data_IF_935488975472
#
_entry.id   IF_935488975472
#
_cell.length_a   1.000
_cell.length_b   1.000
_cell.length_c   1.000
_cell.angle_alpha   90.00
_cell.angle_beta   90.00
_cell.angle_gamma   90.00
#
_symmetry.space_group_name_H-M   'P 1'
#
loop_
_entity.id
_entity.type
_entity.pdbx_description
1 polymer ?
#
# COMPACT_ATOMS: atom_id res chain seq x y z
N UNK A 1 30.67 12.59 3.10
CA UNK A 1 29.59 12.20 2.16
C UNK A 1 27.75 12.46 2.69
N UNK A 2 27.75 11.33 3.29
CA UNK A 2 26.81 11.02 4.73
C UNK A 2 26.81 12.15 5.77
N UNK A 3 28.11 11.89 6.12
CA UNK A 3 28.19 13.01 7.44
C UNK A 3 27.71 14.19 7.34
N UNK A 4 27.74 14.92 6.21
CA UNK A 4 27.51 16.31 5.93
C UNK A 4 26.26 16.17 5.44
N UNK A 5 25.59 15.41 4.89
CA UNK A 5 24.21 15.14 4.76
C UNK A 5 23.69 14.85 6.16
N UNK A 6 23.97 14.37 7.21
CA UNK A 6 23.60 14.31 8.14
C UNK A 6 23.44 15.50 9.28
N UNK A 7 24.66 16.47 8.73
CA UNK A 7 24.81 17.55 9.08
C UNK A 7 24.41 18.80 8.87
N UNK A 8 23.72 18.74 7.42
CA UNK A 8 22.80 19.86 7.24
C UNK A 8 21.20 19.75 6.81
N UNK A 9 20.99 18.44 7.03
CA UNK A 9 19.70 17.49 7.27
C UNK A 9 18.84 18.08 8.42
N UNK A 10 17.79 19.09 8.22
CA UNK A 10 17.20 19.80 9.53
C UNK A 10 15.86 18.75 9.66
N UNK A 11 15.29 18.67 10.51
CA UNK A 11 14.88 17.41 11.56
C UNK A 11 13.27 17.16 10.86
N UNK A 12 13.53 17.92 9.78
CA UNK A 12 11.65 17.39 8.83
C UNK A 12 12.27 16.45 7.58
N UNK A 13 14.05 16.73 7.25
CA UNK A 13 14.78 15.45 6.40
C UNK A 13 14.90 14.10 7.13
N UNK A 14 14.87 13.71 8.62
CA UNK A 14 14.95 12.90 9.45
C UNK A 14 13.73 12.62 9.66
N UNK A 15 12.61 12.75 9.83
CA UNK A 15 11.42 12.46 9.97
C UNK A 15 10.48 11.92 8.25
N UNK A 16 11.01 12.85 7.36
CA UNK A 16 10.60 12.21 6.17
C UNK A 16 10.79 10.94 5.38
N UNK A 17 12.55 10.95 5.65
CA UNK A 17 13.24 9.40 5.56
C UNK A 17 12.71 8.10 6.47
N UNK A 18 12.44 8.43 8.00
CA UNK A 18 11.72 7.54 8.87
C UNK A 18 10.29 7.16 7.85
N UNK A 19 9.43 7.49 7.79
CA UNK A 19 8.29 7.82 7.17
C UNK A 19 8.48 6.48 5.51
N UNK A 20 9.15 7.32 5.03
CA UNK A 20 10.33 6.44 3.48
C UNK A 20 10.12 5.23 3.91
N UNK A 21 11.17 4.82 4.59
CA UNK A 21 11.50 3.12 5.11
C UNK A 21 10.48 2.79 5.50
N UNK A 22 9.79 3.07 6.12
CA UNK A 22 8.50 2.36 6.93
C UNK A 22 7.26 2.05 5.65
N UNK A 23 7.39 3.07 4.87
CA UNK A 23 6.90 2.74 3.75
C UNK A 23 6.81 1.74 2.56
N UNK A 24 8.57 1.75 2.74
CA UNK A 24 9.11 0.60 1.56
C UNK A 24 9.26 -0.45 2.30
N UNK A 25 9.13 -0.48 3.30
CA UNK A 25 9.18 -2.29 3.86
C UNK A 25 7.59 -2.92 3.82
N UNK A 26 6.50 -1.93 3.93
CA UNK A 26 5.38 -2.11 4.28
C UNK A 26 5.05 -2.39 2.36
N UNK A 27 5.40 -1.61 1.27
CA UNK A 27 5.65 -2.12 -0.18
C UNK A 27 5.96 -3.32 -0.27
N UNK A 28 6.94 -3.66 0.10
CA UNK A 28 7.56 -4.88 0.07
C UNK A 28 7.11 -5.78 0.88
N UNK A 29 6.56 -5.93 1.69
CA UNK A 29 5.71 -6.53 2.51
C UNK A 29 4.41 -6.76 1.03
N UNK A 30 3.48 -6.06 0.74
CA UNK A 30 2.98 -6.42 -0.42
C UNK A 30 3.02 -7.23 -1.30
N UNK A 31 4.28 -7.05 -2.27
CA UNK A 31 4.63 -7.71 -2.69
C UNK A 31 4.65 -9.25 -2.65
N UNK A 32 5.70 -9.31 -1.01
CA UNK A 32 5.53 -10.63 -0.82
C UNK A 32 4.34 -11.36 -0.58
N UNK A 33 3.55 -10.68 -0.23
CA UNK A 33 2.27 -11.43 0.16
C UNK A 33 2.04 -11.87 -1.21
N UNK A 34 1.54 -10.95 -2.54
CA UNK A 34 1.60 -11.20 -3.82
C UNK A 34 1.82 -12.55 -4.47
N UNK A 35 3.27 -12.87 -4.06
CA UNK A 35 3.99 -13.77 -4.47
C UNK A 35 4.03 -15.60 -3.34
N UNK A 36 3.55 -15.14 -1.71
CA UNK A 36 3.32 -15.57 -0.90
C UNK A 36 2.10 -16.64 -0.88
N UNK A 37 0.75 -15.98 -1.25
CA UNK A 37 -0.31 -16.67 -0.63
C UNK A 37 -0.82 -16.97 -2.53
N UNK A 38 -1.48 -18.64 -2.48
CA UNK A 38 -1.80 -18.95 -3.12
C UNK A 38 -3.10 -18.47 -3.52
N UNK A 39 -4.30 -18.61 -2.85
CA UNK A 39 -5.29 -18.13 -3.23
C UNK A 39 -5.22 -16.53 -3.73
N UNK A 40 -6.40 -16.17 -4.50
CA UNK A 40 -6.21 -14.67 -5.43
C UNK A 40 -7.04 -13.91 -3.79
N UNK A 41 -7.87 -14.34 -3.30
CA UNK A 41 -8.66 -13.97 -2.24
C UNK A 41 -8.05 -13.44 -1.21
N UNK A 42 -7.18 -14.53 -0.46
CA UNK A 42 -6.37 -13.74 -0.01
C UNK A 42 -5.20 -13.06 -0.25
N UNK A 43 -4.37 -13.24 -1.55
CA UNK A 43 -3.11 -12.50 -1.99
C UNK A 43 -3.99 -10.97 -2.53
N UNK A 44 -5.21 -10.69 -2.44
CA UNK A 44 -5.89 -9.26 -2.61
C UNK A 44 -6.18 -8.45 -0.88
N UNK A 45 -6.23 -9.28 0.21
CA UNK A 45 -6.22 -8.59 1.30
C UNK A 45 -4.78 -8.76 2.02
N UNK A 46 -3.95 -9.31 1.45
CA UNK A 46 -2.73 -9.17 1.82
C UNK A 46 -1.51 -8.29 1.09
N UNK A 47 -2.21 -8.08 0.08
CA UNK A 47 -1.46 -7.01 -0.76
C UNK A 47 -2.39 -5.71 -0.47
N UNK A 48 -3.90 -5.50 -0.32
CA UNK A 48 -4.05 -3.77 -0.34
C UNK A 48 -3.89 -3.42 1.00
N UNK A 49 -3.88 -4.32 1.94
CA UNK A 49 -3.25 -3.38 3.67
C UNK A 49 -2.44 -2.86 3.65
N UNK A 50 -0.98 -3.25 3.28
CA UNK A 50 -0.21 -2.74 3.47
C UNK A 50 0.45 -1.70 1.99
N UNK A 51 -0.15 -1.84 1.03
CA UNK A 51 -0.10 -0.97 -0.24
C UNK A 51 -0.60 0.04 0.31
N UNK A 52 -1.86 0.38 0.83
CA UNK A 52 -2.86 1.88 1.33
C UNK A 52 -1.92 2.71 2.14
N UNK A 53 -1.41 1.78 3.59
CA UNK A 53 -0.31 2.02 4.35
C UNK A 53 0.48 2.85 3.78
N UNK A 54 1.60 1.83 3.44
CA UNK A 54 3.16 2.09 2.59
C UNK A 54 2.95 3.79 1.72
N UNK A 55 1.44 3.38 0.75
CA UNK A 55 1.52 4.53 -0.22
C UNK A 55 1.16 6.08 1.01
N UNK A 56 0.24 5.91 1.98
CA UNK A 56 -0.04 7.10 2.68
C UNK A 56 0.73 7.38 3.32
N UNK A 57 1.92 6.70 3.81
CA UNK A 57 3.47 7.36 4.80
C UNK A 57 4.58 7.70 3.31
N UNK A 58 4.52 7.30 1.94
CA UNK A 58 5.16 7.71 1.44
C UNK A 58 4.59 9.50 1.07
N UNK A 59 3.53 9.54 1.23
CA UNK A 59 3.07 10.33 0.60
C UNK A 59 2.81 11.95 2.01
N UNK A 60 2.76 11.18 3.05
CA UNK A 60 3.10 11.75 4.15
C UNK A 60 4.57 12.39 4.28
N UNK A 61 5.79 11.74 3.81
CA UNK A 61 6.74 11.94 3.81
C UNK A 61 7.25 13.12 3.03
N UNK A 62 6.47 13.14 1.49
CA UNK A 62 6.82 14.31 0.91
C UNK A 62 6.28 15.51 1.82
N UNK A 63 5.21 15.51 2.24
CA UNK A 63 4.28 16.54 2.68
C UNK A 63 5.39 17.18 3.28
N UNK A 64 5.58 16.41 4.68
CA UNK A 64 7.14 16.80 5.40
C UNK A 64 8.19 17.31 4.90
N UNK A 65 8.75 16.52 4.07
CA UNK A 65 9.99 16.88 3.07
C UNK A 65 10.12 18.18 2.43
N UNK A 66 8.64 18.92 1.65
CA UNK A 66 8.50 19.89 0.82
C UNK A 66 8.02 20.54 1.93
N UNK A 67 7.12 20.23 3.07
CA UNK A 67 6.43 21.22 3.83
C UNK A 67 5.62 22.64 3.32
N UNK A 68 5.08 22.52 2.50
CA UNK A 68 4.58 23.60 1.97
C UNK A 68 2.83 22.92 1.72
N UNK A 69 2.22 24.25 1.66
CA UNK A 69 0.60 23.79 1.70
C UNK A 69 0.20 23.27 -0.07
N UNK A 70 0.93 23.57 -0.68
CA UNK A 70 0.51 22.73 -1.97
C UNK A 70 0.72 21.52 -2.41
N UNK A 71 2.22 21.07 -1.94
CA UNK A 71 2.34 19.89 -1.41
C UNK A 71 1.29 18.93 -0.89
N UNK A 72 0.90 19.44 0.52
CA UNK A 72 -0.31 18.65 0.46
C UNK A 72 -1.85 18.73 -0.03
N UNK A 73 -1.84 19.66 -0.87
CA UNK A 73 -3.49 19.63 -2.33
C UNK A 73 -2.51 18.59 -3.18
N UNK A 74 -1.78 18.81 -3.58
CA UNK A 74 -1.01 17.73 -4.74
C UNK A 74 -1.00 16.25 -4.18
N UNK A 75 -1.02 15.68 -3.12
CA UNK A 75 -0.96 14.15 -2.49
C UNK A 75 -2.65 14.11 -2.34
N UNK A 76 -3.17 14.81 -1.92
CA UNK A 76 -4.31 14.66 -1.06
C UNK A 76 -5.52 14.22 -2.29
N UNK A 77 -5.55 14.15 -3.72
CA UNK A 77 -5.80 14.08 -4.78
C UNK A 77 -5.44 11.91 -4.97
N UNK A 78 -4.25 11.95 -4.54
CA UNK A 78 -3.59 10.64 -5.10
C UNK A 78 -4.33 9.34 -4.08
N UNK A 79 -4.11 9.53 -2.52
CA UNK A 79 -4.91 9.61 -1.30
C UNK A 79 -6.33 9.12 -1.60
N UNK A 80 -6.82 10.00 -2.05
CA UNK A 80 -8.17 9.62 -2.11
C UNK A 80 -8.57 9.05 -3.28
N UNK A 81 -8.27 8.72 -4.17
CA UNK A 81 -8.39 7.76 -5.81
C UNK A 81 -7.77 6.69 -5.00
N UNK A 82 -6.44 6.63 -4.52
CA UNK A 82 -5.96 5.48 -3.92
C UNK A 82 -6.97 4.54 -3.14
N UNK A 83 -7.78 5.28 -2.42
CA UNK A 83 -8.83 4.62 -1.12
C UNK A 83 -9.94 4.41 -1.76
N UNK A 84 -10.54 4.96 -3.22
CA UNK A 84 -11.66 4.18 -4.24
C UNK A 84 -10.99 3.20 -4.97
N UNK A 85 -9.94 2.85 -5.65
CA UNK A 85 -9.19 2.47 -6.54
C UNK A 85 -8.80 1.07 -6.20
N UNK A 86 -8.74 0.70 -5.07
CA UNK A 86 -8.13 -0.24 -4.02
C UNK A 86 -9.52 -1.12 -3.89
N UNK A 87 -10.41 -0.78 -3.05
CA UNK A 87 -11.75 -1.57 -3.16
C UNK A 87 -12.69 -1.62 -4.29
N UNK A 88 -12.70 -1.05 -5.48
CA UNK A 88 -13.08 -1.13 -6.54
C UNK A 88 -12.29 -2.39 -7.53
N UNK A 89 -11.20 -2.15 -7.69
CA UNK A 89 -10.10 -3.24 -8.49
C UNK A 89 -9.93 -4.86 -7.66
N UNK A 90 -10.17 -4.55 -5.75
CA UNK A 90 -10.65 -5.87 -5.25
C UNK A 90 -12.09 -6.45 -5.85
N UNK A 91 -12.88 -5.64 -5.62
CA UNK A 91 -13.99 -6.31 -6.00
C UNK A 91 -13.98 -6.68 -7.49
N UNK A 92 -13.53 -6.37 -8.21
CA UNK A 92 -13.83 -6.95 -9.87
C UNK A 92 -12.59 -8.06 -9.79
N UNK A 93 -11.62 -7.83 -9.31
CA UNK A 93 -10.67 -9.42 -9.37
C UNK A 93 -11.35 -10.49 -8.56
N UNK A 94 -11.97 -9.94 -7.12
CA UNK A 94 -12.57 -11.05 -6.42
C UNK A 94 -13.98 -11.82 -7.17
N UNK A 95 -14.53 -11.01 -8.04
CA UNK A 95 -15.75 -11.29 -8.71
C UNK A 95 -15.50 -12.68 -10.07
N UNK A 96 -14.08 -11.75 -10.32
CA UNK A 96 -13.21 -12.44 -11.13
C UNK A 96 -12.97 -13.92 -10.87
N UNK A 97 -12.30 -14.10 -9.98
CA UNK A 97 -11.96 -15.02 -9.13
C UNK A 97 -12.95 -16.51 -9.24
N UNK A 98 -14.01 -15.58 -8.51
CA UNK A 98 -14.80 -16.60 -8.24
C UNK A 98 -15.76 -16.99 -9.32
N UNK A 99 -16.20 -16.56 -10.64
CA UNK A 99 -16.36 -16.77 -12.09
C UNK A 99 -15.25 -18.21 -13.12
N UNK A 100 -14.04 -18.16 -12.32
CA UNK A 100 -12.91 -18.86 -13.00
C UNK A 100 -13.11 -19.79 -12.38
N UNK A 101 -13.47 -20.00 -10.96
CA UNK A 101 -13.12 -21.35 -9.70
C UNK A 101 -11.72 -21.23 -9.73
N UNK A 102 -11.42 -19.66 -9.52
CA UNK A 102 -9.61 -20.00 -9.28
C UNK A 102 -9.25 -19.54 -7.78
N UNK A 103 -10.20 -20.30 -6.62
CA UNK A 103 -9.91 -20.02 -5.21
C UNK A 103 -10.56 -21.26 -4.92
N UNK A 104 -9.42 -21.92 -3.52
CA UNK A 104 -9.10 -22.61 -2.98
C UNK A 104 -10.85 -23.43 -2.45
N UNK A 105 -11.34 -24.03 -2.68
CA UNK A 105 -12.13 -24.65 -1.99
C UNK A 105 -11.93 -25.44 -0.70
N UNK A 106 -11.11 -25.90 -0.91
CA UNK A 106 -10.26 -27.15 0.26
C UNK A 106 -9.99 -26.63 1.81
N UNK A 107 -9.46 -25.13 1.68
CA UNK A 107 -9.42 -24.13 2.46
C UNK A 107 -10.80 -23.22 3.46
N UNK A 108 -12.00 -23.66 2.59
CA UNK A 108 -13.28 -22.81 2.54
C UNK A 108 -13.60 -23.78 3.77
N UNK A 109 -14.24 -23.17 5.33
CA UNK A 109 -15.32 -23.96 5.55
C UNK A 109 -17.11 -24.09 5.21
N UNK A 110 -17.58 -23.06 4.75
CA UNK A 110 -18.40 -22.69 4.39
C UNK A 110 -18.30 -21.81 2.48
N UNK A 111 -18.97 -22.12 1.76
CA UNK A 111 -19.13 -21.73 0.73
C UNK A 111 -20.44 -21.71 0.32
N UNK A 112 -20.83 -20.71 0.34
CA UNK A 112 -22.42 -19.95 0.04
C UNK A 112 -22.63 -19.45 -1.46
N UNK A 113 -21.43 -19.66 -2.32
CA UNK A 113 -21.63 -19.68 -3.57
C UNK A 113 -22.28 -20.48 -4.29
N UNK A 114 -22.20 -22.11 -4.03
CA UNK A 114 -22.92 -23.04 -4.12
C UNK A 114 -24.81 -22.56 -4.62
#
# INVERSE_FOLDING_TARGET
MLQSFIDTAGVRAWIALVLLLVAAVLSFGAAVGIVRFPDPLVRLHAMAKPQVLGLALALAAIVVAVGTWTAFWVVLPIMVFQLFLVPVSTHMIARAGVRSGDYRHEDLLVDDTE
#
